data_IF_400465868052
#
_entry.id   IF_400465868052
#
_cell.length_a   1.000
_cell.length_b   1.000
_cell.length_c   1.000
_cell.angle_alpha   90.00
_cell.angle_beta   90.00
_cell.angle_gamma   90.00
#
_symmetry.space_group_name_H-M   'P 1'
#
loop_
_entity.id
_entity.type
_entity.pdbx_description
1 polymer ?
#
# COMPACT_ATOMS: atom_id res chain seq x y z
N UNK A 1 26.01 9.03 -11.84
CA UNK A 1 25.64 8.64 -10.86
C UNK A 1 25.42 7.77 -10.50
N UNK A 2 25.58 7.10 -9.38
CA UNK A 2 24.91 5.64 -8.92
C UNK A 2 23.58 5.86 -8.63
N UNK A 3 23.03 4.66 -9.52
CA UNK A 3 21.15 4.87 -9.25
C UNK A 3 21.14 4.19 -7.81
N UNK A 4 19.94 5.03 -7.34
CA UNK A 4 19.03 4.57 -5.72
C UNK A 4 19.04 3.29 -5.97
N UNK A 5 19.00 2.90 -4.80
CA UNK A 5 18.19 1.18 -4.28
C UNK A 5 17.35 1.41 -4.40
N UNK A 6 16.14 0.42 -4.73
CA UNK A 6 14.54 0.55 -4.90
C UNK A 6 14.54 -0.98 -4.27
N UNK A 7 13.53 -0.59 -3.34
CA UNK A 7 12.72 -2.20 -2.61
C UNK A 7 11.30 -2.46 -3.55
N UNK A 8 11.12 -3.08 -4.13
CA UNK A 8 9.88 -3.72 -4.53
C UNK A 8 8.70 -4.92 -3.23
N UNK A 9 8.05 -3.95 -2.60
CA UNK A 9 6.92 -4.80 -1.89
C UNK A 9 6.13 -5.32 -2.73
N UNK A 10 5.82 -6.54 -2.49
CA UNK A 10 4.50 -7.40 -3.11
C UNK A 10 4.12 -8.41 -2.45
N UNK A 11 3.56 -9.16 -3.01
CA UNK A 11 2.35 -10.39 -1.81
C UNK A 11 1.54 -10.21 -0.84
N UNK A 12 2.58 -10.08 0.31
CA UNK A 12 0.80 -9.39 1.61
C UNK A 12 0.19 -10.78 1.47
N UNK A 13 -0.28 -10.53 2.98
CA UNK A 13 -1.57 -11.39 3.29
C UNK A 13 -2.85 -10.98 3.11
N UNK A 14 -3.01 -10.10 2.63
CA UNK A 14 -4.25 -10.30 1.41
C UNK A 14 -5.14 -11.33 1.09
N UNK A 15 -6.21 -11.04 0.30
CA UNK A 15 -7.18 -11.58 -0.73
C UNK A 15 -6.97 -11.62 -1.94
N UNK A 16 -6.11 -9.85 -2.25
CA UNK A 16 -5.67 -9.97 -3.46
C UNK A 16 -3.81 -10.09 -3.57
N UNK A 17 -2.92 -11.05 -2.87
CA UNK A 17 -1.59 -11.02 -2.73
C UNK A 17 -1.59 -11.52 -4.19
N UNK A 18 -2.08 -12.50 -4.92
CA UNK A 18 -1.80 -13.25 -6.49
C UNK A 18 -1.63 -11.87 -7.56
N UNK A 19 -2.64 -10.63 -7.29
CA UNK A 19 -2.44 -9.99 -8.11
C UNK A 19 -1.52 -9.00 -7.66
N UNK A 20 -0.87 -9.06 -6.46
CA UNK A 20 0.14 -8.28 -5.82
C UNK A 20 1.63 -8.79 -5.94
N UNK A 21 1.74 -9.89 -5.87
CA UNK A 21 2.96 -10.78 -6.72
C UNK A 21 3.11 -10.61 -7.94
N UNK A 22 1.76 -10.44 -9.50
CA UNK A 22 2.26 -10.35 -10.53
C UNK A 22 2.42 -8.70 -10.98
N UNK A 23 1.83 -7.75 -10.41
CA UNK A 23 2.19 -6.57 -10.24
C UNK A 23 3.69 -6.28 -9.59
N UNK A 24 4.14 -6.40 -9.08
CA UNK A 24 5.35 -6.73 -8.22
C UNK A 24 6.45 -7.38 -8.89
N UNK A 25 5.71 -8.62 -9.13
CA UNK A 25 7.23 -9.00 -10.41
C UNK A 25 6.95 -8.62 -11.71
N UNK A 26 6.40 -7.66 -12.46
CA UNK A 26 6.45 -6.52 -13.66
C UNK A 26 7.22 -6.07 -12.91
N UNK A 27 7.08 -5.36 -11.88
CA UNK A 27 7.78 -3.96 -11.66
C UNK A 27 9.05 -4.38 -11.35
N UNK A 28 9.51 -5.35 -10.59
CA UNK A 28 11.21 -5.36 -10.19
C UNK A 28 11.50 -5.87 -11.76
N UNK A 29 11.42 -6.35 -12.67
CA UNK A 29 11.73 -6.65 -13.82
C UNK A 29 12.05 -5.48 -14.48
N UNK A 30 11.38 -4.77 -14.67
CA UNK A 30 10.97 -3.18 -15.00
C UNK A 30 12.47 -2.62 -14.57
N UNK A 31 12.51 -1.91 -13.16
CA UNK A 31 13.41 -1.22 -12.46
C UNK A 31 14.68 -1.98 -12.87
N UNK A 32 14.74 -3.56 -12.86
CA UNK A 32 15.87 -4.05 -13.52
C UNK A 32 16.82 -3.81 -14.51
N UNK A 33 15.73 -3.96 -15.51
CA UNK A 33 16.12 -3.71 -16.94
C UNK A 33 16.32 -2.52 -16.71
N UNK A 34 16.32 -1.33 -16.24
CA UNK A 34 16.32 0.08 -16.26
C UNK A 34 18.19 0.20 -15.71
N UNK A 35 18.44 -0.91 -15.17
CA UNK A 35 19.81 -0.38 -14.50
C UNK A 35 19.59 -0.52 -12.93
N UNK A 36 18.61 -0.45 -12.16
CA UNK A 36 18.28 0.41 -10.85
C UNK A 36 19.22 -1.33 -10.24
N UNK A 37 19.22 -0.22 -8.80
CA UNK A 37 19.75 -2.03 -7.61
C UNK A 37 18.54 -1.95 -7.20
N UNK A 38 17.75 -3.19 -7.67
CA UNK A 38 16.39 -3.44 -7.17
C UNK A 38 16.58 -4.74 -6.35
N UNK A 39 15.51 -4.83 -5.35
CA UNK A 39 14.98 -6.01 -4.90
C UNK A 39 13.64 -6.42 -4.54
N UNK A 40 13.34 -7.89 -4.15
CA UNK A 40 11.65 -7.92 -4.16
C UNK A 40 11.35 -8.48 -2.74
N UNK A 41 10.38 -8.31 -2.31
CA UNK A 41 10.56 -8.62 -0.71
C UNK A 41 8.66 -9.37 -1.05
N UNK A 42 8.46 -10.13 -0.68
CA UNK A 42 6.75 -10.66 -0.55
C UNK A 42 6.59 -10.47 0.97
N UNK A 43 5.70 -9.58 1.07
CA UNK A 43 5.17 -8.87 2.44
C UNK A 43 4.57 -9.66 3.26
N UNK A 44 5.56 -10.17 4.51
CA UNK A 44 5.09 -10.59 5.49
C UNK A 44 5.67 -10.32 6.98
N UNK A 45 4.53 -11.34 8.16
CA UNK A 45 5.32 -10.40 9.35
C UNK A 45 6.55 -10.85 9.53
N UNK A 46 7.20 -11.86 8.83
CA UNK A 46 8.58 -12.05 9.56
C UNK A 46 9.74 -11.40 8.60
N UNK A 47 9.43 -9.97 7.67
CA UNK A 47 9.97 -9.83 6.38
C UNK A 47 10.26 -8.37 7.26
N UNK A 48 9.79 -7.80 8.17
CA UNK A 48 9.61 -6.18 8.90
C UNK A 48 11.40 -6.01 8.89
N UNK A 49 12.34 -7.05 9.55
CA UNK A 49 13.51 -6.92 9.73
C UNK A 49 14.45 -6.88 8.71
N UNK A 50 13.79 -7.55 7.54
CA UNK A 50 14.89 -7.43 6.09
C UNK A 50 14.76 -5.98 5.94
N UNK A 51 13.51 -5.70 5.71
CA UNK A 51 13.06 -3.81 5.18
C UNK A 51 14.36 -3.22 5.97
N UNK A 52 14.36 -3.26 7.40
CA UNK A 52 15.10 -2.42 8.20
C UNK A 52 16.27 -2.44 7.65
N UNK A 53 16.58 -3.78 7.58
CA UNK A 53 18.40 -4.01 7.92
C UNK A 53 18.60 -3.38 6.17
N UNK A 54 18.20 -3.22 5.28
CA UNK A 54 18.17 -3.34 3.79
C UNK A 54 18.09 -1.87 3.85
N UNK A 55 17.22 -0.72 4.25
CA UNK A 55 17.02 0.65 4.36
C UNK A 55 17.15 0.83 2.91
N UNK A 56 16.47 0.84 1.78
CA UNK A 56 16.28 1.29 0.91
C UNK A 56 16.77 2.51 0.41
N UNK A 57 17.36 3.32 -0.45
CA UNK A 57 16.55 4.79 -0.99
C UNK A 57 15.12 5.03 -1.20
N UNK A 58 14.28 4.39 -1.51
CA UNK A 58 13.12 4.11 -1.95
C UNK A 58 12.09 2.47 -2.26
N UNK A 59 11.05 2.93 -1.45
CA UNK A 59 10.60 1.21 -1.73
C UNK A 59 8.71 1.76 -2.68
N UNK A 60 8.92 1.01 -3.84
CA UNK A 60 7.81 0.86 -4.47
C UNK A 60 6.93 0.34 -3.80
N UNK A 61 5.47 0.49 -3.53
CA UNK A 61 4.50 -0.14 -3.32
C UNK A 61 3.59 -0.96 -4.14
N UNK A 62 4.09 -1.97 -4.47
CA UNK A 62 3.02 -3.15 -5.56
C UNK A 62 2.16 -3.92 -4.78
N UNK A 63 1.24 -4.12 -3.63
CA UNK A 63 0.58 -4.27 -2.88
C UNK A 63 -0.70 -3.85 -3.11
N UNK A 64 -1.51 -4.81 -2.69
CA UNK A 64 -2.76 -4.81 -3.00
C UNK A 64 -3.72 -5.30 -1.90
N UNK A 65 -4.68 -4.26 -1.50
CA UNK A 65 -5.70 -4.70 -0.35
C UNK A 65 -5.04 -4.31 0.96
N UNK A 66 -5.66 -5.12 2.45
CA UNK A 66 -5.01 -4.89 3.56
C UNK A 66 -3.95 -4.47 3.98
N UNK A 67 -3.48 -4.16 4.79
CA UNK A 67 -2.50 -4.00 4.98
C UNK A 67 -1.31 -2.98 4.28
N UNK A 68 -1.31 -3.07 2.65
CA UNK A 68 -0.93 -2.68 1.87
C UNK A 68 -1.00 -0.84 1.31
N UNK A 69 -2.51 -1.29 1.11
CA UNK A 69 -3.41 -0.16 0.88
C UNK A 69 -3.70 0.84 1.91
N UNK A 70 -4.18 0.36 3.05
CA UNK A 70 -4.44 1.00 4.32
C UNK A 70 -4.09 1.80 5.01
N UNK A 71 -2.64 2.36 4.95
CA UNK A 71 -1.75 2.93 5.71
C UNK A 71 -1.05 2.37 6.74
N UNK A 72 -1.13 1.01 6.95
CA UNK A 72 -0.27 0.77 7.81
C UNK A 72 0.78 0.53 7.46
N UNK A 73 1.87 0.12 5.90
CA UNK A 73 3.12 -0.07 5.39
C UNK A 73 3.51 1.17 4.93
N UNK A 74 2.36 2.00 4.77
CA UNK A 74 3.01 3.60 4.74
C UNK A 74 3.29 4.07 6.29
N UNK A 75 2.81 4.01 7.32
CA UNK A 75 3.15 4.38 8.76
C UNK A 75 4.44 3.66 8.98
N UNK A 76 4.67 2.43 8.54
CA UNK A 76 5.91 1.90 8.92
C UNK A 76 7.12 2.90 8.35
N UNK A 77 6.85 3.14 6.93
CA UNK A 77 7.90 3.74 6.35
C UNK A 77 7.83 4.73 6.50
N UNK A 78 6.97 5.84 7.23
CA UNK A 78 7.04 6.83 7.56
C UNK A 78 8.33 7.02 8.91
N UNK A 79 7.60 6.56 9.82
CA UNK A 79 8.74 5.96 11.02
C UNK A 79 10.37 5.53 11.06
N UNK A 80 10.38 4.97 9.59
CA UNK A 80 11.51 4.56 9.19
C UNK A 80 12.63 5.73 8.49
N UNK A 81 11.50 6.69 7.84
CA UNK A 81 11.84 7.83 7.04
C UNK A 81 12.57 7.47 5.32
N UNK A 82 11.57 6.16 4.79
CA UNK A 82 12.18 5.38 4.21
C UNK A 82 10.89 6.16 2.74
N UNK A 83 11.61 7.12 2.03
CA UNK A 83 10.49 7.60 0.88
C UNK A 83 9.87 5.86 -0.17
N UNK A 84 8.25 6.37 -0.43
CA UNK A 84 7.84 5.27 -0.76
C UNK A 84 6.97 6.04 -1.78
N UNK A 85 6.61 4.87 -3.08
CA UNK A 85 5.85 5.51 -4.01
C UNK A 85 4.02 5.71 -3.37
N UNK A 86 3.27 6.47 -4.43
CA UNK A 86 2.17 6.44 -3.69
C UNK A 86 0.90 7.39 -2.87
N UNK A 87 -0.12 7.35 -1.99
CA UNK A 87 -0.50 7.69 -0.89
C UNK A 87 0.06 8.08 0.22
N UNK A 88 0.10 8.76 1.07
CA UNK A 88 0.49 8.90 3.14
C UNK A 88 -0.51 8.64 3.61
N UNK A 89 0.00 8.01 4.58
CA UNK A 89 -0.97 6.98 5.42
C UNK A 89 -2.31 7.47 5.88
N UNK A 90 -2.90 9.07 5.85
CA UNK A 90 -3.92 9.25 5.80
C UNK A 90 -5.07 9.31 5.02
N UNK A 91 -4.33 9.33 3.37
CA UNK A 91 -4.99 9.44 2.48
C UNK A 91 -5.11 8.11 2.10
N UNK A 92 -4.22 6.88 2.62
CA UNK A 92 -4.44 5.75 2.33
C UNK A 92 -5.36 4.74 3.19
N UNK A 93 -5.22 5.15 3.85
CA UNK A 93 -6.28 5.07 5.22
C UNK A 93 -7.84 5.53 4.52
N UNK A 94 -7.68 6.91 4.67
CA UNK A 94 -9.36 6.99 4.54
C UNK A 94 -10.08 6.73 3.04
N UNK A 95 -8.94 6.45 1.96
CA UNK A 95 -9.53 5.65 0.31
C UNK A 95 -10.08 4.52 1.13
N UNK A 96 -9.26 3.57 1.53
CA UNK A 96 -9.64 1.80 2.16
C UNK A 96 -11.25 1.86 2.34
N UNK A 97 -11.14 2.86 3.30
CA UNK A 97 -12.44 2.93 4.51
C UNK A 97 -13.64 3.64 3.02
N UNK A 98 -14.28 2.81 2.35
CA UNK A 98 -15.56 3.46 1.87
C UNK A 98 -16.63 4.35 2.41
N UNK A 99 -16.83 3.99 3.66
CA UNK A 99 -17.78 4.77 4.55
C UNK A 99 -17.30 6.20 4.51
N UNK A 100 -15.86 6.29 5.45
CA UNK A 100 -15.39 7.66 5.36
C UNK A 100 -15.37 8.67 3.90
N UNK A 101 -14.52 7.79 2.94
CA UNK A 101 -14.62 8.47 1.98
C UNK A 101 -15.20 9.21 1.39
N UNK A 102 -16.81 8.49 1.33
CA UNK A 102 -17.82 8.97 0.44
C UNK A 102 -18.58 9.88 1.87
N UNK A 103 -18.34 10.29 3.27
CA UNK A 103 -18.74 11.15 3.76
C UNK A 103 -17.60 12.19 3.29
N UNK A 104 -16.58 12.07 3.46
CA UNK A 104 -15.63 13.10 3.32
C UNK A 104 -15.90 13.91 1.69
N UNK A 105 -16.21 13.18 0.95
CA UNK A 105 -17.30 13.99 -0.53
C UNK A 105 -18.24 14.78 -0.46
N UNK A 106 -19.06 13.75 0.46
CA UNK A 106 -20.36 14.71 0.47
C UNK A 106 -19.68 16.06 1.42
N UNK A 107 -18.98 16.23 2.64
CA UNK A 107 -18.30 17.27 2.79
C UNK A 107 -18.15 18.43 1.98
N UNK A 108 -17.12 17.84 1.21
CA UNK A 108 -16.36 18.69 0.06
C UNK A 108 -17.35 19.11 -1.02
N UNK A 109 -18.49 18.74 -1.19
CA UNK A 109 -19.53 18.64 -2.10
C UNK A 109 -18.98 17.93 -3.51
N UNK A 110 -18.10 16.96 -3.66
CA UNK A 110 -17.62 16.07 -4.29
C UNK A 110 -19.44 15.14 -4.44
N UNK A 111 -19.80 14.77 -5.42
CA UNK A 111 -20.67 13.78 -6.14
C UNK A 111 -20.60 12.58 -5.84
N UNK A 112 -21.31 11.71 -5.44
CA UNK A 112 -21.39 10.24 -4.22
C UNK A 112 -22.46 9.52 -4.11
N UNK A 113 -23.03 8.66 -4.48
CA UNK A 113 -24.67 8.19 -4.11
C UNK A 113 -24.84 8.08 -3.25
N UNK A 114 -25.91 7.99 -3.21
CA UNK A 114 -26.54 7.86 -1.87
C UNK A 114 -26.40 7.06 -1.54
N UNK A 115 -26.40 7.00 0.07
CA UNK A 115 -25.79 5.71 1.04
C UNK A 115 -26.58 5.50 2.47
N UNK A 116 -26.53 4.55 2.92
CA UNK A 116 -26.74 4.20 4.24
C UNK A 116 -25.61 3.22 4.46
N UNK A 117 -25.49 2.89 6.49
CA UNK A 117 -24.59 2.28 6.62
C UNK A 117 -25.22 1.43 7.41
N UNK A 118 -25.16 0.18 7.48
CA UNK A 118 -25.38 -1.07 8.20
C UNK A 118 -23.97 -1.25 8.87
N UNK A 119 -24.30 -1.89 10.43
CA UNK A 119 -23.55 -2.50 11.15
C UNK A 119 -23.51 -3.71 11.01
N UNK A 120 -22.70 -4.87 11.61
CA UNK A 120 -23.00 -6.20 11.68
C UNK A 120 -23.87 -6.07 13.40
N UNK A 121 -24.93 -7.11 12.95
CA UNK A 121 -25.86 -7.27 14.02
C UNK A 121 -27.25 -6.22 13.72
N UNK A 122 -27.05 -5.29 12.81
CA UNK A 122 -28.22 -4.57 12.04
C UNK A 122 -29.35 -5.95 12.19
N UNK A 123 -30.92 -5.48 12.95
CA UNK A 123 -31.61 -6.33 12.88
C UNK A 123 -32.78 -4.83 12.42
N UNK A 124 -33.33 -4.85 10.83
CA UNK A 124 -34.19 -4.16 10.78
C UNK A 124 -35.78 -4.39 12.09
N UNK A 125 -36.22 -3.01 11.80
CA UNK A 125 -37.63 -2.70 12.66
C UNK A 125 -38.90 -3.28 11.82
#
# INVERSE_FOLDING_TARGET
>A
MQKESVLVLMGGMSEEREVSLRSGTAVLKALKNLGYAAEGIDLQPDTMQKIIDLHPDVVFLALHGKYGEDGTIQGLLEILGIPYTGSGVASSAICMNKVLSKKLFQYENIPTAPFVVLRQGYVPD
#
